data_IF_256955997540
#
_entry.id   IF_256955997540
#
_cell.length_a   1.000
_cell.length_b   1.000
_cell.length_c   1.000
_cell.angle_alpha   90.00
_cell.angle_beta   90.00
_cell.angle_gamma   90.00
#
_symmetry.space_group_name_H-M   'P 1'
#
loop_
_entity.id
_entity.type
_entity.pdbx_description
1 polymer ?
#
# COMPACT_ATOMS: atom_id res chain seq x y z
N UNK A 1 19.82 -8.81 -7.68
CA UNK A 1 20.01 -8.06 -6.26
C UNK A 1 21.40 -7.92 -5.49
N UNK A 2 21.44 -6.93 -4.65
CA UNK A 2 22.96 -6.94 -3.59
C UNK A 2 22.32 -7.31 -2.29
N UNK A 3 23.37 -7.66 -1.11
CA UNK A 3 23.12 -8.15 0.05
C UNK A 3 23.74 -6.78 0.65
N UNK A 4 23.72 -6.83 1.87
CA UNK A 4 24.18 -5.50 2.79
C UNK A 4 22.83 -4.62 2.89
N UNK A 5 23.39 -3.27 3.82
CA UNK A 5 22.27 -2.79 4.30
C UNK A 5 21.67 -2.10 3.18
N UNK A 6 20.44 -1.06 3.57
CA UNK A 6 19.33 -0.49 2.38
C UNK A 6 20.19 0.11 1.96
N UNK A 7 20.45 0.45 -0.08
CA UNK A 7 21.15 0.94 -0.62
C UNK A 7 20.99 2.85 -0.87
N UNK A 8 19.36 2.92 -0.03
CA UNK A 8 18.95 4.46 -0.33
C UNK A 8 19.48 4.85 1.59
N UNK A 9 19.67 3.97 2.58
CA UNK A 9 20.13 4.34 3.70
C UNK A 9 19.15 4.96 4.27
N UNK A 10 17.63 4.04 4.20
CA UNK A 10 16.28 4.40 4.62
C UNK A 10 15.46 5.51 4.14
N UNK A 11 16.56 5.59 2.94
CA UNK A 11 15.93 7.81 2.14
C UNK A 11 15.27 7.45 0.76
N UNK A 12 14.12 7.55 0.74
CA UNK A 12 13.38 7.26 -0.36
C UNK A 12 12.04 8.95 -0.02
N UNK A 13 12.13 10.01 -1.02
CA UNK A 13 11.52 10.83 -0.85
C UNK A 13 10.58 11.25 -1.85
N UNK A 14 9.47 12.60 -1.47
CA UNK A 14 8.84 12.99 -3.17
C UNK A 14 10.04 14.02 -3.85
N UNK A 15 11.18 14.49 -3.57
CA UNK A 15 11.99 14.97 -4.61
C UNK A 15 12.45 13.67 -5.26
N UNK A 16 12.49 12.66 -4.83
CA UNK A 16 13.44 11.33 -5.92
C UNK A 16 11.61 11.30 -6.59
N UNK A 17 10.71 11.32 -6.27
CA UNK A 17 9.51 10.57 -6.67
C UNK A 17 9.37 11.67 -8.27
N UNK A 18 9.49 13.20 -8.06
CA UNK A 18 9.54 14.45 -8.18
C UNK A 18 10.23 15.03 -9.73
N UNK A 19 11.46 13.99 -9.58
CA UNK A 19 12.65 13.43 -10.60
C UNK A 19 11.74 13.43 -12.10
N UNK A 20 10.60 12.59 -12.25
CA UNK A 20 9.88 12.05 -13.27
C UNK A 20 8.49 12.12 -13.28
N UNK A 21 7.93 12.54 -11.93
CA UNK A 21 6.30 12.72 -12.31
C UNK A 21 5.78 14.13 -10.96
N UNK A 22 5.43 14.82 -12.20
CA UNK A 22 5.07 16.12 -12.38
C UNK A 22 3.35 15.94 -12.28
N UNK A 23 2.72 16.91 -11.42
CA UNK A 23 1.28 17.02 -11.28
C UNK A 23 0.87 15.75 -10.23
N UNK A 24 -0.65 16.04 -9.64
CA UNK A 24 -0.71 15.46 -9.25
C UNK A 24 -0.82 13.95 -9.48
N UNK A 25 -0.74 12.88 -8.15
CA UNK A 25 -0.38 11.69 -8.33
C UNK A 25 -1.85 10.78 -8.07
N UNK A 26 -1.51 9.71 -9.23
CA UNK A 26 -2.87 9.03 -9.32
C UNK A 26 -1.99 7.29 -9.41
N UNK A 27 -2.59 6.76 -8.49
CA UNK A 27 -2.47 5.24 -8.80
C UNK A 27 -3.23 4.40 -9.63
N UNK A 28 -3.36 3.52 -10.39
CA UNK A 28 -4.41 2.77 -11.00
C UNK A 28 -3.44 0.84 -10.41
N UNK A 29 -4.93 0.66 -9.62
CA UNK A 29 -4.37 -0.51 -9.51
C UNK A 29 -5.34 -1.64 -9.76
N UNK A 30 -4.78 -2.77 -10.42
CA UNK A 30 -5.28 -3.71 -11.32
C UNK A 30 -5.16 -4.72 -10.79
N UNK A 31 -6.61 -5.39 -10.85
CA UNK A 31 -6.71 -6.41 -9.78
C UNK A 31 -7.38 -7.65 -10.75
N UNK A 32 -7.51 -8.90 -10.11
CA UNK A 32 -8.06 -9.79 -11.42
C UNK A 32 -9.80 -9.79 -10.60
N UNK A 33 -10.73 -8.82 -10.06
CA UNK A 33 -11.56 -8.28 -9.58
C UNK A 33 -12.42 -7.31 -10.00
N UNK A 34 -11.46 -6.20 -10.53
CA UNK A 34 -11.52 -5.50 -11.43
C UNK A 34 -10.29 -4.08 -10.82
N UNK A 35 -10.81 -2.96 -11.31
CA UNK A 35 -9.26 -2.10 -11.04
C UNK A 35 -9.78 -0.43 -9.82
N UNK A 36 -9.10 -0.21 -9.74
CA UNK A 36 -9.30 0.90 -9.11
C UNK A 36 -8.34 1.77 -8.88
N UNK A 37 -8.84 3.45 -8.79
CA UNK A 37 -8.28 4.99 -9.35
C UNK A 37 -7.68 5.56 -7.54
N UNK A 38 -6.84 5.54 -7.16
CA UNK A 38 -6.48 6.20 -6.03
C UNK A 38 -5.63 7.40 -5.84
N UNK A 39 -6.42 8.63 -5.91
CA UNK A 39 -5.51 9.64 -5.37
C UNK A 39 -5.02 9.73 -4.47
N UNK A 40 -3.10 9.87 -4.62
CA UNK A 40 -2.19 9.66 -3.34
C UNK A 40 -2.42 11.72 -2.71
N UNK A 41 -2.19 11.69 -1.40
CA UNK A 41 -2.17 12.85 -0.54
C UNK A 41 -0.47 12.80 -0.20
N UNK A 42 -0.05 13.41 -1.25
CA UNK A 42 1.65 13.86 -1.18
C UNK A 42 2.20 14.60 -0.18
N UNK A 43 1.19 15.72 -0.42
CA UNK A 43 1.22 17.19 0.54
C UNK A 43 0.64 16.77 1.84
N UNK A 44 0.22 15.47 2.17
CA UNK A 44 -0.37 15.68 3.59
C UNK A 44 0.56 14.28 4.12
N UNK A 45 1.15 12.86 3.27
CA UNK A 45 1.91 12.02 4.05
C UNK A 45 2.85 11.66 2.71
N UNK A 46 3.76 12.73 2.84
CA UNK A 46 4.73 12.85 1.99
C UNK A 46 5.91 11.44 1.53
N UNK A 47 6.18 11.39 3.01
CA UNK A 47 7.15 10.19 2.85
C UNK A 47 6.45 8.60 3.00
N UNK A 48 4.94 8.59 3.34
CA UNK A 48 4.20 7.50 2.56
C UNK A 48 4.18 7.59 1.41
N UNK A 49 3.59 8.27 0.34
CA UNK A 49 3.70 8.78 -0.63
C UNK A 49 4.89 8.28 -1.65
N UNK A 50 5.80 9.03 -1.40
CA UNK A 50 7.14 8.67 -1.69
C UNK A 50 7.38 6.77 -1.70
N UNK A 51 7.13 6.32 -0.15
CA UNK A 51 7.44 5.14 -0.38
C UNK A 51 6.27 4.07 -1.32
N UNK A 52 5.14 4.32 -1.32
CA UNK A 52 4.37 3.46 -1.46
C UNK A 52 4.53 3.60 -3.81
N UNK A 53 4.95 4.94 -3.89
CA UNK A 53 4.89 5.14 -5.39
C UNK A 53 6.58 4.50 -6.07
N UNK A 54 7.77 4.88 -5.04
CA UNK A 54 8.79 3.95 -5.08
C UNK A 54 8.29 2.50 -5.32
N UNK A 55 8.26 1.63 -4.28
CA UNK A 55 7.83 0.59 -4.65
C UNK A 55 6.98 -0.01 -6.02
N UNK A 56 5.92 0.76 -6.00
CA UNK A 56 4.91 0.16 -7.36
C UNK A 56 5.14 0.84 -8.53
N UNK A 57 6.52 1.85 -8.61
CA UNK A 57 6.83 2.22 -9.89
C UNK A 57 8.29 1.27 -10.16
N UNK A 58 9.04 0.69 -8.92
CA UNK A 58 9.77 -0.16 -9.39
C UNK A 58 11.44 0.99 -9.36
N UNK A 59 11.19 1.89 -8.17
CA UNK A 59 12.10 3.04 -7.99
C UNK A 59 13.04 3.14 -6.60
N UNK A 60 12.18 2.25 -5.87
CA UNK A 60 12.66 2.39 -4.23
C UNK A 60 13.42 0.78 -4.11
N UNK A 61 14.39 0.51 -3.88
CA UNK A 61 14.83 -0.76 -3.45
C UNK A 61 14.10 -1.55 -2.46
N UNK A 62 13.89 -2.63 -2.17
CA UNK A 62 13.67 -2.96 -1.36
C UNK A 62 14.21 -4.78 -1.30
N UNK A 63 14.22 -5.44 0.37
CA UNK A 63 14.77 -6.25 0.29
C UNK A 63 13.83 -7.71 0.26
N UNK A 64 14.48 -8.44 -0.93
CA UNK A 64 13.51 -9.58 -1.12
C UNK A 64 13.75 -10.95 -0.30
N UNK A 65 12.37 -11.97 -0.72
CA UNK A 65 13.15 -13.19 0.51
C UNK A 65 14.01 -13.55 0.72
N UNK A 66 14.71 -13.45 -0.45
CA UNK A 66 16.13 -14.18 0.03
C UNK A 66 17.33 -12.98 0.08
N UNK A 67 16.63 -12.18 0.60
CA UNK A 67 17.90 -11.04 1.45
C UNK A 67 18.60 -10.07 0.52
N UNK A 68 18.04 -10.05 -0.56
CA UNK A 68 18.41 -9.39 -1.39
C UNK A 68 17.85 -8.06 -1.64
N UNK A 69 18.73 -7.19 -1.76
CA UNK A 69 18.04 -5.50 -2.38
C UNK A 69 17.87 -5.66 -3.63
N UNK A 70 16.65 -5.64 -3.89
CA UNK A 70 15.87 -5.43 -5.76
C UNK A 70 15.28 -4.24 -5.82
N UNK A 71 14.88 -4.31 -7.02
CA UNK A 71 14.61 -2.62 -7.60
C UNK A 71 13.72 -3.18 -8.51
N UNK A 72 12.29 -3.08 -8.66
CA UNK A 72 11.36 -4.01 -9.53
C UNK A 72 9.90 -3.28 -9.13
N UNK A 73 8.67 -3.45 -9.63
CA UNK A 73 7.58 -3.24 -9.50
C UNK A 73 6.91 -3.95 -7.77
N UNK A 74 7.01 -3.72 -7.34
CA UNK A 74 7.19 -4.11 -6.30
C UNK A 74 5.92 -5.15 -5.83
N UNK A 75 4.36 -4.68 -5.76
CA UNK A 75 3.28 -5.26 -5.93
C UNK A 75 2.81 -6.17 -6.97
N UNK A 76 3.33 -6.49 -7.92
CA UNK A 76 2.90 -6.64 -9.27
C UNK A 76 2.96 -8.49 -8.82
N UNK A 77 1.96 -9.41 -8.90
CA UNK A 77 1.53 -10.28 -8.24
C UNK A 77 1.18 -10.66 -7.13
N UNK A 78 0.69 -9.66 -6.28
CA UNK A 78 0.84 -10.11 -4.46
C UNK A 78 -0.65 -10.08 -4.44
N UNK A 79 -0.75 -10.79 -3.67
CA UNK A 79 -2.34 -10.62 -3.40
C UNK A 79 -2.99 -9.85 -2.18
N UNK A 80 -3.90 -9.49 -2.19
CA UNK A 80 -4.62 -8.91 -0.78
C UNK A 80 -5.25 -10.53 0.12
N UNK A 81 -4.23 -10.87 0.84
CA UNK A 81 -4.18 -11.58 1.70
C UNK A 81 -5.30 -11.52 2.93
N UNK A 82 -5.74 -10.46 3.30
CA UNK A 82 -6.55 -10.41 4.39
C UNK A 82 -7.62 -9.30 3.85
N UNK A 83 -8.97 -10.09 4.10
CA UNK A 83 -9.99 -9.21 3.62
C UNK A 83 -11.17 -9.46 4.54
N UNK A 84 -12.10 -8.53 5.20
CA UNK A 84 -12.89 -8.71 6.28
C UNK A 84 -14.05 -7.73 5.60
N UNK A 85 -14.94 -8.02 5.37
CA UNK A 85 -16.52 -7.52 4.85
C UNK A 85 -16.40 -6.54 6.20
N UNK A 86 -16.91 -5.46 5.20
CA UNK A 86 -17.05 -3.99 5.88
C UNK A 86 -16.13 -3.61 7.09
N UNK A 87 -15.08 -3.98 6.84
CA UNK A 87 -14.03 -3.30 7.54
C UNK A 87 -12.75 -2.78 6.11
N UNK A 88 -12.23 -3.41 6.02
CA UNK A 88 -10.90 -3.19 4.77
C UNK A 88 -10.39 -4.83 3.90
N UNK A 89 -9.99 -3.97 2.69
CA UNK A 89 -9.10 -5.22 2.48
C UNK A 89 -7.26 -4.88 2.51
N UNK A 90 -6.84 -5.49 2.40
CA UNK A 90 -5.34 -5.72 3.41
C UNK A 90 -4.26 -6.68 1.98
N UNK A 91 -3.61 -5.70 1.63
CA UNK A 91 -2.87 -6.66 0.76
C UNK A 91 -1.13 -5.85 0.42
N UNK A 92 0.10 -6.12 -0.60
CA UNK A 92 1.01 -5.62 -0.44
C UNK A 92 2.23 -5.90 0.27
N UNK A 93 1.97 -7.04 0.53
CA UNK A 93 2.79 -8.01 1.12
C UNK A 93 3.80 -8.41 -0.33
N UNK A 94 5.13 -7.12 -0.72
CA UNK A 94 5.91 -7.27 -2.10
C UNK A 94 6.65 -9.00 -1.24
N UNK A 95 6.78 -9.24 -0.62
CA UNK A 95 8.03 -9.94 -0.11
C UNK A 95 7.58 -11.93 0.39
N UNK A 96 6.69 -11.64 0.89
CA UNK A 96 6.30 -12.82 1.31
C UNK A 96 4.66 -13.22 0.27
N UNK A 97 3.87 -12.47 0.38
CA UNK A 97 2.44 -12.26 -0.22
C UNK A 97 1.48 -13.22 1.02
N UNK A 98 1.69 -12.82 2.24
CA UNK A 98 0.95 -13.14 3.34
C UNK A 98 0.08 -12.45 4.29
N UNK A 99 1.59 -11.47 4.69
CA UNK A 99 1.13 -10.69 5.58
C UNK A 99 2.68 -10.51 6.35
N UNK A 100 3.81 -11.60 5.98
CA UNK A 100 4.30 -11.43 7.09
C UNK A 100 5.86 -11.16 6.49
N UNK A 101 5.62 -10.29 5.35
CA UNK A 101 6.90 -10.19 4.38
C UNK A 101 7.32 -8.51 4.74
N UNK A 102 8.22 -8.05 5.02
CA UNK A 102 8.72 -6.69 5.20
C UNK A 102 9.96 -6.26 4.42
N UNK A 103 10.08 -4.94 3.53
CA UNK A 103 10.72 -4.38 2.58
C UNK A 103 12.31 -4.40 3.14
N UNK A 104 12.40 -4.25 4.25
CA UNK A 104 13.75 -4.21 4.72
C UNK A 104 13.93 -3.28 5.42
N UNK A 105 13.24 -2.15 5.69
CA UNK A 105 13.14 -0.91 6.31
C UNK A 105 11.58 -0.41 6.61
N UNK A 106 11.38 1.07 7.43
CA UNK A 106 10.13 1.47 7.93
C UNK A 106 10.19 2.67 7.69
N UNK A 107 9.06 3.23 7.15
CA UNK A 107 8.71 4.46 7.49
C UNK A 107 7.85 5.15 8.44
N UNK A 108 7.79 6.30 8.97
CA UNK A 108 7.65 6.56 9.82
C UNK A 108 5.49 6.91 9.86
N UNK A 109 5.19 6.71 10.64
CA UNK A 109 3.75 7.49 10.75
C UNK A 109 3.69 8.58 10.37
N UNK A 110 2.56 9.04 9.70
CA UNK A 110 2.47 10.51 9.21
C UNK A 110 0.90 10.87 9.70
N UNK A 111 0.57 11.27 10.53
CA UNK A 111 -1.06 11.67 10.70
C UNK A 111 -1.27 12.56 10.79
N UNK A 112 -1.71 13.23 10.13
CA UNK A 112 -1.97 14.41 9.64
C UNK A 112 -3.35 15.71 10.51
N UNK A 113 -3.38 16.36 10.34
CA UNK A 113 -4.59 17.22 10.88
C UNK A 113 -5.60 16.75 10.66
N UNK A 114 -6.84 16.08 11.06
CA UNK A 114 -8.24 15.94 10.59
C UNK A 114 -7.74 14.52 10.06
N UNK A 115 -6.85 13.85 10.17
CA UNK A 115 -7.16 12.75 9.32
C UNK A 115 -8.03 11.59 10.48
N UNK A 116 -9.03 10.65 9.66
CA UNK A 116 -9.98 10.07 9.79
C UNK A 116 -10.61 9.20 9.39
N UNK A 117 -10.40 7.75 9.58
CA UNK A 117 -11.44 6.87 8.68
C UNK A 117 -12.61 6.70 9.04
N UNK A 118 -13.30 7.61 8.11
CA UNK A 118 -14.53 8.22 8.73
C UNK A 118 -15.40 7.73 7.25
N UNK A 119 -14.63 7.06 5.98
CA UNK A 119 -15.45 7.02 5.20
C UNK A 119 -14.65 5.27 4.37
N UNK A 120 -15.68 4.70 3.12
CA UNK A 120 -15.48 3.46 2.86
C UNK A 120 -14.04 4.26 1.60
N UNK A 121 -13.04 3.76 1.50
CA UNK A 121 -12.00 3.90 -0.28
C UNK A 121 -11.22 4.25 0.58
N UNK A 122 -10.67 4.67 1.63
CA UNK A 122 -9.49 5.34 2.03
C UNK A 122 -8.40 4.42 2.19
N UNK A 123 -7.20 5.16 1.53
CA UNK A 123 -5.83 4.09 1.53
C UNK A 123 -5.18 4.14 2.43
N UNK A 124 -4.69 3.22 3.22
CA UNK A 124 -3.96 3.48 4.59
C UNK A 124 -3.02 2.51 4.11
N UNK A 125 -2.08 2.90 5.70
CA UNK A 125 -0.77 1.68 5.80
C UNK A 125 -1.10 0.86 6.70
N UNK A 126 -1.00 -0.54 6.15
CA UNK A 126 -0.83 -1.37 7.26
C UNK A 126 1.01 -0.96 8.25
N UNK A 127 0.35 -2.08 9.55
CA UNK A 127 1.44 -1.47 10.99
C UNK A 127 1.78 -2.59 12.15
N UNK A 128 2.70 -2.54 12.56
CA UNK A 128 2.72 -3.43 13.39
C UNK A 128 3.05 -2.42 14.99
N UNK A 129 2.48 -1.48 14.83
CA UNK A 129 2.94 -0.34 16.05
C UNK A 129 3.55 0.58 15.57
N UNK A 130 3.55 1.62 16.60
CA UNK A 130 4.44 3.13 15.95
C UNK A 130 5.51 3.00 14.97
N UNK A 131 5.71 3.59 13.69
CA UNK A 131 6.23 4.10 13.09
C UNK A 131 7.15 2.59 12.19
N UNK A 132 6.15 1.76 11.97
CA UNK A 132 6.69 0.72 11.45
C UNK A 132 6.02 0.33 9.74
N UNK A 133 5.60 1.06 9.54
CA UNK A 133 4.87 1.34 8.43
C UNK A 133 6.34 0.61 7.33
N UNK A 134 6.10 -0.37 6.02
CA UNK A 134 6.79 -1.32 5.17
C UNK A 134 6.13 -0.94 4.14
N UNK A 135 5.49 -1.95 3.13
CA UNK A 135 4.85 -2.10 1.87
C UNK A 135 3.40 -2.48 2.16
N UNK A 136 3.22 -3.06 3.35
CA UNK A 136 1.54 -3.63 3.10
C UNK A 136 0.68 -2.30 3.39
N UNK A 137 -0.53 -2.10 2.75
CA UNK A 137 -1.28 -0.89 2.98
C UNK A 137 -3.17 -2.15 2.96
N UNK A 138 -4.15 -0.93 3.06
CA UNK A 138 -5.17 -2.08 3.53
C UNK A 138 -6.19 -0.33 2.86
N UNK A 139 -7.43 -0.74 2.08
CA UNK A 139 -8.21 -0.16 1.76
C UNK A 139 -9.93 0.11 2.35
N UNK A 140 -9.92 0.71 2.88
CA UNK A 140 -11.46 0.25 4.10
C UNK A 140 -12.70 0.21 3.07
N UNK A 141 -13.29 -0.66 3.41
CA UNK A 141 -15.17 -1.15 2.91
C UNK A 141 -15.77 -0.28 3.72
N UNK A 142 -15.74 0.23 4.68
CA UNK A 142 -16.35 1.37 5.94
C UNK A 142 -15.84 2.10 6.66
N UNK A 143 -16.38 2.93 7.47
CA UNK A 143 -15.73 3.54 8.64
C UNK A 143 -14.98 2.82 9.74
N UNK A 144 -13.83 3.37 9.96
CA UNK A 144 -13.15 1.96 10.57
C UNK A 144 -12.36 3.41 11.93
N UNK A 145 -13.14 4.08 12.43
CA UNK A 145 -12.88 5.19 13.64
C UNK A 145 -11.46 4.70 14.74
N UNK A 146 -12.16 3.20 14.83
CA UNK A 146 -11.00 2.72 16.29
C UNK A 146 -9.58 3.14 15.60
N UNK A 147 -9.08 3.06 14.10
CA UNK A 147 -8.18 3.34 13.59
C UNK A 147 -7.75 4.37 13.56
N UNK A 148 -8.07 5.46 13.91
CA UNK A 148 -7.33 6.67 14.22
C UNK A 148 -6.73 6.92 14.81
N UNK A 149 -5.67 7.98 14.39
CA UNK A 149 -4.13 7.96 15.43
C UNK A 149 -3.41 7.17 15.31
N UNK A 150 -3.66 5.93 14.78
CA UNK A 150 -2.70 4.72 15.01
C UNK A 150 -2.01 4.45 13.41
N UNK A 151 -2.90 4.77 12.22
CA UNK A 151 -2.29 4.41 10.81
C UNK A 151 -2.89 5.34 9.81
N UNK A 152 -1.28 5.73 9.21
CA UNK A 152 -1.43 6.66 7.87
C UNK A 152 -2.65 6.62 6.96
N UNK A 153 -3.25 7.32 6.56
CA UNK A 153 -3.76 7.76 5.64
C UNK A 153 -3.30 8.74 4.58
N UNK A 154 -3.08 7.98 3.29
CA UNK A 154 -2.10 8.78 2.74
C UNK A 154 -2.96 8.48 1.06
N UNK A 155 -4.31 8.44 0.87
CA UNK A 155 -5.13 8.47 -0.41
C UNK A 155 -6.65 8.03 -0.78
N UNK A 156 -7.20 8.22 -1.74
CA UNK A 156 -8.49 7.67 -1.65
C UNK A 156 -8.73 7.20 -3.01
N UNK A 157 -9.94 5.67 -2.68
CA UNK A 157 -9.61 5.17 -4.09
C UNK A 157 -11.14 4.68 -4.36
N UNK A 158 -11.70 4.73 -5.63
CA UNK A 158 -12.76 4.52 -6.31
C UNK A 158 -12.32 3.48 -7.49
N UNK A 159 -13.28 2.99 -7.88
CA UNK A 159 -15.09 2.97 -7.20
C UNK A 159 -15.29 2.34 -6.00
N UNK A 160 -16.09 2.44 -5.12
CA UNK A 160 -16.52 2.12 -3.91
C UNK A 160 -16.89 0.92 -4.39
N UNK A 161 -17.87 0.59 -5.56
CA UNK A 161 -18.17 -1.00 -5.71
C UNK A 161 -17.24 -1.78 -5.70
N UNK A 162 -16.23 -1.56 -6.28
CA UNK A 162 -15.71 -2.45 -6.59
C UNK A 162 -14.48 -2.69 -5.29
N UNK A 163 -14.40 -2.06 -4.48
CA UNK A 163 -14.01 -2.24 -3.36
C UNK A 163 -14.87 -3.12 -2.69
N UNK A 164 -16.50 -2.83 -2.11
CA UNK A 164 -17.23 -3.71 -1.93
C UNK A 164 -16.95 -4.79 -2.30
N UNK A 165 -17.00 -4.96 -3.61
CA UNK A 165 -16.86 -6.41 -4.77
C UNK A 165 -15.79 -7.17 -4.20
N UNK A 166 -15.05 -6.71 -3.74
CA UNK A 166 -13.71 -7.35 -3.46
C UNK A 166 -13.83 -8.01 -2.03
N UNK A 167 -14.24 -6.69 -0.69
CA UNK A 167 -14.41 -7.43 0.54
C UNK A 167 -15.48 -8.07 0.47
N UNK A 168 -16.25 -8.54 -0.33
CA UNK A 168 -17.24 -10.01 -0.42
C UNK A 168 -17.07 -11.43 -0.70
N UNK A 169 -15.31 -11.13 -0.97
CA UNK A 169 -15.33 -12.42 -1.38
C UNK A 169 -15.78 -13.50 -0.47
N UNK A 170 -15.81 -14.81 -0.67
CA UNK A 170 -15.28 -15.84 0.21
C UNK A 170 -14.26 -15.80 0.74
N UNK A 171 -14.21 -15.96 2.21
CA UNK A 171 -12.84 -16.05 3.00
C UNK A 171 -12.68 -17.61 4.05
N UNK A 172 -11.53 -17.66 4.34
CA UNK A 172 -11.43 -18.60 5.47
C UNK A 172 -10.47 -18.65 6.89
N UNK A 173 -10.17 -19.32 7.33
CA UNK A 173 -9.18 -18.81 8.59
C UNK A 173 -8.01 -17.40 8.21
N UNK A 174 -7.65 -16.82 9.14
CA UNK A 174 -7.50 -15.53 8.67
C UNK A 174 -7.68 -14.59 7.90
N UNK A 175 -8.95 -14.73 7.57
CA UNK A 175 -9.63 -13.71 6.67
C UNK A 175 -9.12 -13.84 5.30
N UNK A 176 -8.84 -15.05 5.28
CA UNK A 176 -7.97 -15.34 3.42
C UNK A 176 -8.70 -15.76 2.64
N UNK A 177 -8.74 -14.91 1.08
CA UNK A 177 -9.55 -15.31 0.39
C UNK A 177 -9.31 -16.55 0.20
N UNK A 178 -10.50 -17.42 -0.12
CA UNK A 178 -10.45 -19.06 -0.66
C UNK A 178 -9.70 -18.80 -2.04
N UNK A 179 -10.38 -17.98 -2.71
CA UNK A 179 -9.65 -18.07 -3.73
C UNK A 179 -8.77 -16.70 -4.05
N UNK A 180 -7.51 -16.55 -4.68
CA UNK A 180 -6.75 -15.48 -4.51
C UNK A 180 -7.10 -14.07 -5.24
N UNK A 181 -7.28 -13.17 -4.36
CA UNK A 181 -7.90 -11.94 -5.02
C UNK A 181 -6.06 -11.17 -5.33
N UNK A 182 -5.51 -11.01 -6.21
CA UNK A 182 -4.00 -10.62 -7.14
C UNK A 182 -3.91 -9.38 -7.57
N UNK A 183 -3.41 -8.64 -7.04
CA UNK A 183 -2.76 -7.63 -7.42
C UNK A 183 -1.99 -7.59 -8.94
N UNK A 184 -2.68 -7.24 -9.97
CA UNK A 184 -1.77 -7.87 -11.13
C UNK A 184 -0.67 -6.48 -11.77
N UNK A 185 -1.47 -5.35 -11.19
CA UNK A 185 -0.48 -4.29 -11.07
C UNK A 185 -0.77 -2.74 -10.21
N UNK A 186 -0.10 -2.33 -9.71
CA UNK A 186 0.23 -0.84 -9.54
C UNK A 186 1.02 -0.17 -9.96
N UNK A 187 0.19 1.27 -10.65
CA UNK A 187 1.43 2.26 -11.51
C UNK A 187 1.11 3.50 -10.88
N UNK A 188 1.85 4.33 -10.80
CA UNK A 188 1.66 5.48 -9.98
C UNK A 188 2.17 6.73 -11.44
N UNK A 189 1.16 7.39 -11.84
CA UNK A 189 1.05 8.60 -12.93
C UNK A 189 0.80 9.98 -12.16
N UNK A 190 1.31 11.08 -12.87
CA UNK A 190 1.32 12.24 -12.44
C UNK A 190 0.23 13.01 -13.92
N UNK A 191 -0.99 14.10 -13.14
CA UNK A 191 -1.72 14.72 -14.14
C UNK A 191 -2.07 15.88 -14.01
#
# INVERSE_FOLDING_TARGET
GVKGPDPLGGKFTMADVRQTLKGALVATIETNKGSLTCKLYDDKAPLTVANFVGLANGLRPFKDKSGLWVKKNAYDGSPFHRIIKGFMIQGGDAVRGNGSGEPGYVVPDEIWPGAKHDRPGQLCMANRGPDTNGSQFFITDAPATNLDGGYTIFGECSPEQTIHEIAGVATGPGDRPDEPVTLKSIRVTAH
#
